data_IF_042782305441
#
_entry.id   IF_042782305441
#
_cell.length_a   1.000
_cell.length_b   1.000
_cell.length_c   1.000
_cell.angle_alpha   90.00
_cell.angle_beta   90.00
_cell.angle_gamma   90.00
#
_symmetry.space_group_name_H-M   'P 1'
#
loop_
_entity.id
_entity.type
_entity.pdbx_description
1 polymer ?
#
# COMPACT_ATOMS: atom_id res chain seq x y z
N UNK A 1 -0.15 -18.23 -10.06
CA UNK A 1 0.72 -16.73 -10.51
C UNK A 1 1.68 -16.84 -11.59
N UNK A 2 2.24 -18.25 -12.16
CA UNK A 2 2.95 -17.99 -12.58
C UNK A 2 2.87 -18.31 -14.33
N UNK A 3 1.15 -18.02 -14.54
CA UNK A 3 0.58 -17.57 -15.65
C UNK A 3 -0.46 -16.50 -15.49
N UNK A 4 -0.01 -15.49 -14.62
CA UNK A 4 -1.26 -14.69 -14.23
C UNK A 4 -0.45 -13.09 -15.43
N UNK A 5 -1.42 -12.49 -15.83
CA UNK A 5 -0.23 -11.28 -16.56
C UNK A 5 0.00 -10.08 -15.21
N UNK A 6 0.92 -9.78 -15.13
CA UNK A 6 0.68 -8.44 -14.17
C UNK A 6 0.75 -7.40 -14.25
N UNK A 7 0.23 -6.32 -13.21
CA UNK A 7 -0.66 -5.53 -13.07
C UNK A 7 -0.01 -4.70 -12.03
N UNK A 8 0.48 -3.07 -11.82
CA UNK A 8 0.99 -2.73 -10.63
C UNK A 8 -0.66 -1.93 -10.17
N UNK A 9 -1.51 -2.13 -8.94
CA UNK A 9 -2.60 -1.77 -8.52
C UNK A 9 -2.18 -0.46 -8.23
N UNK A 10 -0.58 -0.36 -7.54
CA UNK A 10 -0.06 1.43 -7.54
C UNK A 10 0.75 2.16 -8.29
N UNK A 11 0.08 1.84 -9.93
CA UNK A 11 0.48 2.77 -10.97
C UNK A 11 0.47 4.11 -10.67
N UNK A 12 1.44 4.73 -10.31
CA UNK A 12 1.47 6.15 -10.38
C UNK A 12 0.61 7.50 -11.00
N UNK A 13 0.54 6.90 -12.65
CA UNK A 13 -0.11 7.28 -13.65
C UNK A 13 -1.44 7.47 -13.14
N UNK A 14 -2.28 6.46 -12.03
CA UNK A 14 -3.63 6.87 -11.78
C UNK A 14 -3.56 7.43 -10.59
N UNK A 15 -2.74 8.24 -9.69
CA UNK A 15 -2.95 8.09 -8.39
C UNK A 15 -1.94 9.85 -8.40
N UNK A 16 -3.63 10.51 -8.45
CA UNK A 16 -3.49 12.19 -8.52
C UNK A 16 -3.17 12.81 -7.12
N UNK A 17 -3.70 12.20 -6.23
CA UNK A 17 -3.69 13.07 -4.99
C UNK A 17 -3.45 12.25 -3.41
N UNK A 18 -2.28 12.18 -2.73
CA UNK A 18 -2.14 11.87 -1.79
C UNK A 18 -3.49 10.97 -1.08
N UNK A 19 -4.39 11.32 -1.21
CA UNK A 19 -6.10 10.51 -0.41
C UNK A 19 -5.97 9.14 -1.78
N UNK A 20 -5.09 8.72 -2.69
CA UNK A 20 -5.61 7.73 -3.64
C UNK A 20 -4.65 7.19 -2.73
N UNK A 21 -2.65 7.36 -2.18
CA UNK A 21 -2.30 6.41 -1.49
C UNK A 21 -2.79 6.03 -0.52
N UNK A 22 -3.45 6.93 0.81
CA UNK A 22 -4.73 6.67 1.50
C UNK A 22 -5.99 5.80 1.18
N UNK A 23 -6.46 5.66 0.40
CA UNK A 23 -7.61 4.69 -0.36
C UNK A 23 -7.37 2.92 -0.15
N UNK A 24 -5.71 3.07 -1.12
CA UNK A 24 -5.38 2.03 -1.40
C UNK A 24 -4.57 1.08 -0.19
N UNK A 25 -4.03 2.33 0.93
CA UNK A 25 -3.32 1.46 2.24
C UNK A 25 -4.53 1.17 2.94
N UNK A 26 -5.76 2.22 3.33
CA UNK A 26 -6.90 1.75 3.62
C UNK A 26 -7.43 0.25 3.54
N UNK A 27 -7.97 0.25 2.33
CA UNK A 27 -8.12 -1.00 1.51
C UNK A 27 -7.27 -2.23 1.62
N UNK A 28 -6.02 -1.91 1.78
CA UNK A 28 -5.18 -3.30 1.48
C UNK A 28 -4.99 -3.98 3.55
N UNK A 29 -4.94 -2.36 3.93
CA UNK A 29 -4.64 -2.93 5.92
C UNK A 29 -6.20 -3.47 6.24
N UNK A 30 -7.29 -3.13 5.80
CA UNK A 30 -8.73 -3.44 5.95
C UNK A 30 -9.07 -4.53 5.51
N UNK A 31 -8.35 -5.44 4.14
CA UNK A 31 -8.97 -6.70 3.64
C UNK A 31 -7.28 -7.64 4.62
N UNK A 32 -6.59 -7.23 5.34
CA UNK A 32 -5.42 -8.13 5.72
C UNK A 32 -6.14 -8.37 7.04
N UNK A 33 -6.64 -7.39 7.81
CA UNK A 33 -6.96 -7.43 9.29
C UNK A 33 -8.82 -6.93 9.17
N UNK A 34 -9.87 -7.95 8.93
CA UNK A 34 -11.17 -7.83 8.94
C UNK A 34 -11.80 -7.03 10.07
N UNK A 35 -11.04 -8.44 11.49
CA UNK A 35 -11.68 -6.89 12.83
C UNK A 35 -11.61 -4.95 12.76
N UNK A 36 -10.53 -4.82 12.09
CA UNK A 36 -9.97 -3.51 12.23
C UNK A 36 -11.41 -2.56 11.59
N UNK A 37 -12.18 -3.15 10.79
CA UNK A 37 -13.25 -2.79 10.10
C UNK A 37 -14.44 -1.74 11.34
N UNK A 38 -14.31 -2.60 12.49
CA UNK A 38 -15.21 -2.38 13.74
C UNK A 38 -14.49 -1.68 14.85
N UNK A 39 -12.78 -1.13 13.89
CA UNK A 39 -11.92 -0.34 15.09
C UNK A 39 -11.50 0.85 14.74
N UNK A 40 -12.27 1.34 13.83
CA UNK A 40 -12.15 2.45 12.81
C UNK A 40 -12.00 3.94 14.05
N UNK A 41 -11.20 4.77 13.89
CA UNK A 41 -10.65 5.41 14.60
C UNK A 41 -9.85 5.02 15.72
N UNK A 42 -9.93 3.60 16.61
CA UNK A 42 -8.28 3.15 16.93
C UNK A 42 -6.99 3.92 16.52
N UNK A 43 -5.83 3.82 17.45
CA UNK A 43 -5.13 4.28 16.97
C UNK A 43 -4.05 3.35 16.50
N UNK A 44 -4.13 1.94 16.84
CA UNK A 44 -3.27 1.51 16.25
C UNK A 44 -3.84 0.63 15.21
N UNK A 45 -5.18 1.09 14.54
CA UNK A 45 -5.76 0.78 13.29
C UNK A 45 -5.50 2.24 12.11
N UNK A 46 -5.48 2.88 12.68
CA UNK A 46 -5.05 4.41 11.86
C UNK A 46 -3.61 4.59 11.94
N UNK A 47 -2.73 4.45 12.32
CA UNK A 47 -1.48 4.83 12.53
C UNK A 47 -1.02 3.68 11.43
N UNK A 48 -1.03 2.49 11.11
CA UNK A 48 -0.58 1.53 9.86
C UNK A 48 -1.11 2.27 8.83
N UNK A 49 -2.32 2.34 8.76
CA UNK A 49 -3.12 2.67 7.66
C UNK A 49 -2.26 4.27 6.54
N UNK A 50 -2.04 5.50 7.74
CA UNK A 50 -1.38 6.22 7.35
C UNK A 50 0.15 6.60 7.54
N UNK A 51 0.57 5.76 7.71
CA UNK A 51 2.10 5.21 7.17
C UNK A 51 2.47 4.56 6.45
N UNK A 52 1.80 3.36 5.98
CA UNK A 52 1.53 3.16 4.57
C UNK A 52 1.40 3.79 3.72
N UNK A 53 0.40 4.93 3.59
CA UNK A 53 -0.42 6.08 2.88
C UNK A 53 0.64 6.66 2.31
N UNK A 54 1.94 7.23 3.94
CA UNK A 54 2.98 7.90 3.89
C UNK A 54 4.06 7.68 2.25
N UNK A 55 4.20 6.54 2.86
CA UNK A 55 5.42 5.30 1.56
C UNK A 55 4.76 5.27 0.93
N UNK A 56 3.66 5.03 0.34
CA UNK A 56 3.42 4.70 -0.82
C UNK A 56 3.21 6.11 -2.06
N UNK A 57 2.84 7.31 -1.23
CA UNK A 57 2.74 8.49 -1.67
C UNK A 57 4.26 8.77 -1.92
N UNK A 58 5.14 8.82 -0.89
CA UNK A 58 6.70 8.84 -1.16
C UNK A 58 7.16 8.36 -2.63
N UNK A 59 6.76 6.83 -2.50
CA UNK A 59 7.47 6.23 -4.01
C UNK A 59 6.41 7.04 -5.35
N UNK A 60 5.20 7.34 -5.26
CA UNK A 60 4.38 8.09 -6.40
C UNK A 60 5.63 9.33 -6.77
N UNK A 61 5.95 10.09 -5.65
CA UNK A 61 6.63 11.36 -5.99
C UNK A 61 7.91 10.79 -6.42
N UNK A 62 8.84 10.09 -5.77
CA UNK A 62 10.36 9.53 -5.42
C UNK A 62 10.48 9.32 -7.25
N UNK A 63 11.92 9.60 -7.59
CA UNK A 63 12.04 9.39 -9.53
C UNK A 63 10.97 9.07 -10.17
N UNK A 64 10.16 9.85 -10.10
CA UNK A 64 8.57 9.86 -11.40
C UNK A 64 8.15 8.65 -11.25
N UNK A 65 8.14 7.99 -10.05
CA UNK A 65 6.85 6.99 -9.66
C UNK A 65 7.86 5.40 -9.87
N UNK A 66 8.69 5.49 -10.15
CA UNK A 66 9.77 4.01 -10.85
C UNK A 66 9.21 3.22 -10.01
N UNK A 67 9.59 3.22 -9.09
CA UNK A 67 9.21 2.51 -7.65
C UNK A 67 7.59 2.54 -6.48
N UNK A 68 7.19 3.25 -7.36
CA UNK A 68 6.11 2.73 -7.17
C UNK A 68 5.25 2.22 -7.27
N UNK A 69 5.38 0.90 -6.34
CA UNK A 69 4.73 -0.72 -6.47
C UNK A 69 4.66 -0.99 -5.23
N UNK A 70 3.41 -1.97 -5.02
CA UNK A 70 2.84 -2.60 -3.38
C UNK A 70 4.54 -3.20 -3.17
N UNK A 71 5.03 -4.25 -3.36
CA UNK A 71 6.54 -4.87 -3.06
C UNK A 71 7.73 -3.76 -2.59
N UNK A 72 7.86 -2.81 -3.31
CA UNK A 72 9.02 -1.93 -3.08
C UNK A 72 8.30 -1.09 -1.61
N UNK A 73 6.78 -0.56 -1.26
CA UNK A 73 6.13 -0.11 -0.31
C UNK A 73 6.50 -1.25 0.75
N UNK A 74 6.45 -2.62 0.67
CA UNK A 74 7.08 -3.07 1.71
C UNK A 74 8.23 -3.00 2.22
N UNK A 75 9.26 -3.32 0.90
CA UNK A 75 10.41 -2.93 0.98
C UNK A 75 11.46 -2.17 1.90
N UNK A 76 10.43 -0.93 1.76
CA UNK A 76 10.37 0.54 2.06
C UNK A 76 10.66 0.44 3.38
N UNK A 77 9.10 -0.09 4.16
CA UNK A 77 8.79 0.03 5.20
C UNK A 77 9.63 -0.55 5.70
N UNK A 78 10.56 -2.15 5.65
CA UNK A 78 11.09 -3.12 6.37
C UNK A 78 12.79 -2.15 6.62
N UNK A 79 12.46 -1.61 6.41
CA UNK A 79 13.80 -0.84 6.54
C UNK A 79 14.16 -0.37 7.75
N UNK A 80 15.04 -0.07 9.17
CA UNK A 80 15.42 0.30 10.26
C UNK A 80 14.64 1.87 9.83
N UNK A 81 13.66 2.22 11.09
CA UNK A 81 13.02 3.39 10.82
C UNK A 81 13.98 4.47 10.70
N UNK A 82 14.92 4.59 11.56
CA UNK A 82 15.44 5.83 11.51
C UNK A 82 16.22 6.20 9.55
N UNK A 83 16.81 4.98 8.94
CA UNK A 83 16.55 5.64 6.89
C UNK A 83 15.32 5.57 7.25
N UNK A 84 14.14 4.97 7.40
CA UNK A 84 12.82 5.69 6.84
C UNK A 84 12.58 6.76 7.36
N UNK A 85 12.56 7.45 8.21
CA UNK A 85 12.12 8.57 8.89
C UNK A 85 12.88 9.83 7.78
N UNK A 86 14.14 9.33 8.16
CA UNK A 86 15.18 10.69 7.15
C UNK A 86 14.77 10.68 5.87
N UNK A 87 14.35 9.41 5.03
CA UNK A 87 14.15 9.94 3.78
C UNK A 87 13.03 10.31 3.66
N UNK A 88 11.76 9.62 4.21
CA UNK A 88 10.70 10.20 4.12
C UNK A 88 9.98 11.61 4.75
N UNK A 89 10.78 11.96 6.05
CA UNK A 89 10.79 13.38 6.06
C UNK A 89 11.68 14.77 4.55
N UNK A 90 12.32 14.01 4.47
CA UNK A 90 12.65 15.25 3.08
C UNK A 90 12.05 15.59 1.97
N UNK A 91 10.47 15.48 2.23
CA UNK A 91 9.70 15.46 1.36
C UNK A 91 8.08 16.48 2.14
N UNK A 92 8.05 17.70 2.39
CA UNK A 92 7.07 18.92 2.85
C UNK A 92 5.55 18.27 2.95
N UNK A 93 5.53 17.47 1.77
CA UNK A 93 4.08 16.85 1.59
C UNK A 93 3.80 15.94 2.65
N UNK A 94 4.91 15.23 2.95
CA UNK A 94 4.29 14.13 4.23
C UNK A 94 4.64 14.55 5.50
N UNK A 95 5.33 15.61 5.79
CA UNK A 95 5.15 15.98 6.95
C UNK A 95 3.39 15.65 8.37
N UNK A 96 2.46 15.85 7.57
CA UNK A 96 1.37 16.23 8.38
C UNK A 96 1.47 14.31 8.26
N UNK A 97 1.42 13.60 8.05
CA UNK A 97 1.31 11.89 7.73
C UNK A 97 2.09 11.38 8.75
N UNK A 98 3.58 11.86 9.13
CA UNK A 98 4.34 11.60 9.54
C UNK A 98 4.74 12.08 11.40
N UNK A 99 3.94 13.30 11.25
CA UNK A 99 4.01 13.98 12.46
C UNK A 99 4.12 13.33 13.82
N UNK A 100 2.89 12.49 13.48
CA UNK A 100 2.57 11.03 14.45
C UNK A 100 4.16 10.17 15.27
N UNK A 101 4.85 9.88 14.23
CA UNK A 101 5.66 9.05 14.04
C UNK A 101 7.18 9.92 14.50
N UNK A 102 6.89 10.76 14.10
CA UNK A 102 8.16 11.79 13.97
C UNK A 102 8.38 12.08 15.61
N UNK A 103 6.93 12.83 15.79
CA UNK A 103 7.17 12.84 17.49
C UNK A 103 7.41 11.82 18.76
N UNK A 104 6.93 10.70 18.27
CA UNK A 104 7.58 9.67 19.12
C UNK A 104 8.92 8.92 18.84
N UNK A 105 9.29 9.73 17.96
CA UNK A 105 10.91 9.21 17.28
C UNK A 105 11.83 10.12 18.42
N UNK A 106 11.45 11.17 17.91
CA UNK A 106 12.08 12.45 18.69
C UNK A 106 11.75 12.64 20.16
N UNK A 107 10.87 12.05 20.89
CA UNK A 107 10.50 12.75 22.27
C UNK A 107 11.00 11.64 22.80
N UNK A 108 11.59 10.66 22.32
CA UNK A 108 12.16 9.27 23.25
C UNK A 108 11.20 8.51 23.59
N UNK A 109 9.70 8.55 22.57
CA UNK A 109 8.72 7.59 22.70
C UNK A 109 8.95 6.38 22.24
N UNK A 110 10.11 5.23 22.17
CA UNK A 110 10.51 4.31 21.37
C UNK A 110 9.56 3.12 21.34
N UNK A 111 9.33 3.01 22.62
CA UNK A 111 8.16 1.65 22.72
C UNK A 111 6.77 2.08 22.17
N UNK A 112 6.31 3.56 21.91
CA UNK A 112 5.16 3.74 21.31
C UNK A 112 5.38 3.53 19.82
N UNK A 113 6.62 3.76 19.06
CA UNK A 113 7.24 3.92 17.78
C UNK A 113 7.20 2.58 17.05
N UNK A 114 8.09 1.68 18.05
CA UNK A 114 7.73 0.17 17.30
C UNK A 114 6.50 -0.07 17.13
N UNK A 115 5.25 0.45 18.34
CA UNK A 115 4.55 -0.37 18.36
C UNK A 115 3.55 -0.19 17.05
N UNK A 116 3.16 1.10 16.80
CA UNK A 116 2.90 1.61 15.58
C UNK A 116 3.72 1.04 14.87
N UNK A 117 4.88 1.05 14.15
CA UNK A 117 5.63 0.59 13.03
C UNK A 117 4.97 -1.40 12.56
N UNK A 118 5.50 -1.74 14.10
CA UNK A 118 4.94 -3.35 14.19
C UNK A 118 3.35 -3.36 13.95
N UNK A 119 2.44 -2.82 14.29
CA UNK A 119 1.12 -3.03 13.50
C UNK A 119 1.00 -2.78 12.09
N UNK A 120 1.90 -2.11 11.50
CA UNK A 120 2.05 -2.18 10.19
C UNK A 120 2.48 -3.15 9.31
N UNK A 121 3.63 -3.95 9.86
CA UNK A 121 5.02 -4.18 9.78
C UNK A 121 4.41 -6.07 9.32
N UNK A 122 3.98 -6.68 10.49
CA UNK A 122 2.98 -7.79 10.98
C UNK A 122 1.68 -7.81 9.66
N UNK A 123 0.86 -7.42 9.62
CA UNK A 123 -0.20 -7.70 8.62
C UNK A 123 1.05 -7.76 7.04
N UNK A 124 1.31 -7.04 6.80
CA UNK A 124 1.83 -6.81 4.97
C UNK A 124 2.63 -7.76 5.18
N UNK A 125 3.48 -8.64 6.39
CA UNK A 125 4.86 -9.63 5.85
C UNK A 125 3.84 -10.94 5.71
N UNK A 126 2.43 -10.81 5.76
CA UNK A 126 1.90 -11.89 5.03
C UNK A 126 1.92 -12.17 3.46
N UNK A 127 2.21 -10.87 2.87
CA UNK A 127 1.98 -10.54 1.59
C UNK A 127 3.40 -10.68 0.88
N UNK A 128 4.36 -10.71 1.46
CA UNK A 128 5.69 -10.99 1.08
C UNK A 128 6.29 -12.56 0.50
N UNK A 129 5.70 -12.44 -0.90
CA UNK A 129 5.90 -13.71 -1.74
C UNK A 129 5.93 -12.94 -2.68
N UNK A 130 7.25 -14.03 -3.68
CA UNK A 130 7.72 -14.26 -4.77
C UNK A 130 6.56 -14.01 -6.05
N UNK A 131 5.57 -14.57 -5.89
CA UNK A 131 4.87 -14.32 -6.92
C UNK A 131 3.84 -13.58 -6.43
N UNK A 132 4.15 -12.91 -5.50
CA UNK A 132 2.79 -11.44 -5.41
C UNK A 132 3.64 -10.41 -5.97
N UNK A 133 5.03 -9.96 -5.45
CA UNK A 133 6.13 -9.63 -5.95
C UNK A 133 5.98 -9.31 -7.22
N UNK A 134 5.86 -10.52 -8.32
CA UNK A 134 6.02 -10.64 -9.56
C UNK A 134 4.59 -10.38 -10.68
N UNK A 135 3.51 -10.60 -9.93
CA UNK A 135 2.43 -9.97 -10.05
C UNK A 135 1.81 -8.24 -10.12
N UNK A 136 2.38 -7.75 -8.88
CA UNK A 136 2.18 -6.24 -8.55
C UNK A 136 2.87 -5.39 -9.04
N UNK A 137 4.04 -5.73 -9.15
CA UNK A 137 5.24 -5.17 -9.76
C UNK A 137 5.70 -4.61 -11.40
N UNK A 138 4.42 -5.66 -12.28
CA UNK A 138 4.59 -4.91 -14.20
C UNK A 138 3.18 -4.42 -14.20
N UNK A 139 3.76 -4.41 -15.46
CA UNK A 139 2.50 -3.59 -16.18
C UNK A 139 2.53 -4.35 -17.12
N UNK A 140 1.73 -5.09 -17.40
CA UNK A 140 1.73 -6.28 -18.80
C UNK A 140 -0.36 -5.50 -19.23
N UNK A 141 -0.79 -5.02 -18.01
CA UNK A 141 -1.90 -4.38 -18.79
C UNK A 141 -2.48 -3.21 -16.99
N UNK A 142 -3.06 -2.32 -17.81
CA UNK A 142 -3.78 -0.85 -16.74
C UNK A 142 -5.27 -1.23 -16.33
N UNK A 143 -5.40 -0.95 -15.17
CA UNK A 143 -6.76 -1.21 -14.22
C UNK A 143 -7.75 -0.13 -15.17
N UNK A 144 -7.98 0.98 -15.80
CA UNK A 144 -8.35 1.52 -16.65
C UNK A 144 -9.50 0.40 -17.88
N UNK A 145 -10.15 -0.28 -17.06
CA UNK A 145 -10.92 -1.22 -18.14
C UNK A 145 -11.71 -0.72 -18.59
N UNK A 146 -12.17 0.78 -18.65
CA UNK A 146 -13.61 0.88 -19.60
C UNK A 146 -12.82 1.86 -20.57
N UNK A 147 -11.45 1.87 -20.73
CA UNK A 147 -10.92 2.96 -21.83
C UNK A 147 -11.37 2.79 -23.25
N UNK A 148 -11.78 2.88 -23.70
CA UNK A 148 -12.59 3.07 -25.01
C UNK A 148 -11.34 2.64 -25.99
N UNK A 149 -10.09 3.42 -25.74
CA UNK A 149 -9.31 3.10 -26.75
C UNK A 149 -7.99 2.03 -26.38
N UNK A 150 -8.50 1.30 -25.44
CA UNK A 150 -7.95 -0.04 -25.23
C UNK A 150 -9.13 -0.34 -24.35
N UNK A 151 -10.06 -1.18 -24.92
CA UNK A 151 -10.80 -2.27 -24.24
C UNK A 151 -10.35 -3.62 -23.72
N UNK A 152 -10.37 -3.91 -22.68
CA UNK A 152 -10.20 -5.27 -21.90
C UNK A 152 -11.14 -5.73 -21.31
N UNK A 153 -11.09 -6.63 -21.32
CA UNK A 153 -11.79 -8.13 -20.27
C UNK A 153 -10.76 -8.56 -19.06
N UNK A 154 -11.30 -7.97 -18.14
CA UNK A 154 -10.35 -8.60 -16.74
C UNK A 154 -11.06 -9.41 -16.35
N UNK A 155 -10.26 -11.29 -16.07
CA UNK A 155 -10.76 -12.20 -15.08
C UNK A 155 -9.71 -12.18 -14.03
N UNK A 156 -10.58 -12.26 -13.67
CA UNK A 156 -9.91 -11.96 -11.72
C UNK A 156 -10.21 -13.35 -11.35
N UNK A 157 -9.13 -14.42 -10.73
CA UNK A 157 -9.02 -15.37 -10.40
C UNK A 157 -8.94 -15.59 -8.77
N UNK A 158 -9.41 -16.47 -7.97
CA UNK A 158 -8.63 -16.41 -6.65
C UNK A 158 -8.33 -17.98 -6.23
N UNK A 159 -7.34 -18.37 -5.41
CA UNK A 159 -7.22 -19.83 -5.00
C UNK A 159 -7.62 -19.06 -3.40
N UNK A 160 -8.77 -20.74 -3.66
CA UNK A 160 -9.45 -20.45 -1.81
C UNK A 160 -8.80 -20.78 -0.90
N UNK A 161 -7.66 -21.88 -1.31
CA UNK A 161 -6.61 -22.66 -0.07
C UNK A 161 -5.62 -21.17 0.16
N UNK A 162 -6.11 -20.06 0.04
CA UNK A 162 -4.93 -18.98 -0.06
C UNK A 162 -5.66 -17.69 -0.20
N UNK A 163 -6.82 -18.06 0.42
CA UNK A 163 -7.70 -16.54 0.70
C UNK A 163 -7.45 -15.76 1.37
N UNK A 164 -7.01 -15.91 2.51
CA UNK A 164 -6.50 -14.59 3.25
C UNK A 164 -5.32 -13.49 3.04
N UNK A 165 -4.48 -14.23 2.16
CA UNK A 165 -3.40 -13.29 1.18
C UNK A 165 -4.07 -12.93 0.06
N UNK A 166 -4.37 -13.56 -1.02
CA UNK A 166 -4.84 -13.57 -2.07
C UNK A 166 -5.94 -12.91 -1.78
N UNK A 167 -6.83 -12.69 -0.86
CA UNK A 167 -8.14 -11.50 -0.89
C UNK A 167 -7.99 -10.44 -0.30
N UNK A 168 -6.97 -10.01 -0.04
CA UNK A 168 -6.38 -8.63 0.50
C UNK A 168 -5.67 -7.91 -0.92
N UNK A 169 -5.11 -8.81 -1.42
CA UNK A 169 -4.53 -8.40 -2.72
C UNK A 169 -5.66 -8.23 -4.00
N UNK A 170 -6.45 -9.23 -4.19
CA UNK A 170 -7.69 -8.52 -4.91
C UNK A 170 -8.51 -7.78 -4.50
N UNK A 171 -8.83 -7.22 -3.04
CA UNK A 171 -9.57 -6.16 -2.66
C UNK A 171 -8.81 -4.78 -3.02
N UNK A 172 -7.30 -5.00 -2.88
CA UNK A 172 -6.61 -3.77 -3.50
C UNK A 172 -7.15 -3.41 -5.04
N UNK A 173 -7.22 -4.70 -5.89
CA UNK A 173 -7.14 -4.30 -7.51
C UNK A 173 -8.78 -4.21 -7.42
N UNK A 174 -9.39 -4.50 -6.70
CA UNK A 174 -11.31 -4.39 -6.85
C UNK A 174 -11.16 -2.77 -6.40
N UNK A 175 -10.40 -2.43 -5.36
CA UNK A 175 -10.87 -0.71 -4.96
C UNK A 175 -10.39 0.26 -5.82
N UNK A 176 -9.25 -0.12 -6.89
CA UNK A 176 -8.73 0.25 -7.77
C UNK A 176 -9.49 0.45 -9.06
N UNK A 177 -10.12 -0.43 -9.21
CA UNK A 177 -10.91 -0.64 -10.50
C UNK A 177 -11.92 0.14 -10.49
N UNK A 178 -12.51 0.03 -8.93
CA UNK A 178 -13.92 1.00 -9.17
C UNK A 178 -13.68 2.59 -8.78
N UNK A 179 -12.48 3.01 -8.31
CA UNK A 179 -12.55 4.55 -8.70
C UNK A 179 -11.78 4.70 -9.97
N UNK A 180 -11.40 3.72 -11.18
CA UNK A 180 -10.88 4.20 -11.95
C UNK A 180 -12.46 4.03 -13.23
N UNK A 181 -13.63 3.49 -12.66
CA UNK A 181 -14.63 3.53 -13.68
C UNK A 181 -15.58 4.74 -13.59
N UNK A 182 -15.17 5.04 -12.20
CA UNK A 182 -16.22 6.56 -11.73
C UNK A 182 -15.66 7.88 -12.44
#
# INVERSE_FOLDING_TARGET
PSRSHRCNPLNPKFMTDISDAYESSYSIMLNLNRSWIQKQGDFFVESPIVLLAAIIWFLKIYDGGKYCTFPHAIELLNKPYEELFTVLMAHEELENYLSPFVDAWKGGAAEQLMGQIASAKIPLSRMISPQLYWVMSGDDFTLDINNPEEPKILCVGNNPDRQNIYGAALGLYNSRIVKLIN
#
